data_IF_262133826760
#
_entry.id   IF_262133826760
#
_cell.length_a   1.000
_cell.length_b   1.000
_cell.length_c   1.000
_cell.angle_alpha   90.00
_cell.angle_beta   90.00
_cell.angle_gamma   90.00
#
_symmetry.space_group_name_H-M   'P 1'
#
loop_
_entity.id
_entity.type
_entity.pdbx_description
1 polymer ?
#
# COMPACT_ATOMS: atom_id res chain seq x y z
N UNK A 1 -5.52 -0.98 12.43
CA UNK A 1 -5.12 0.72 11.93
C UNK A 1 -5.04 0.41 9.25
N UNK A 2 -6.33 0.78 9.34
CA UNK A 2 -6.50 0.83 7.67
C UNK A 2 -5.65 2.33 7.48
N UNK A 3 -4.61 1.86 6.29
CA UNK A 3 -4.31 2.69 5.74
C UNK A 3 -4.84 3.03 4.56
N UNK A 4 -5.86 4.40 3.65
CA UNK A 4 -6.05 4.28 2.39
C UNK A 4 -6.19 5.56 1.89
N UNK A 5 -4.89 5.48 1.00
CA UNK A 5 -5.37 6.35 -0.26
C UNK A 5 -6.11 6.59 -1.57
N UNK A 6 -6.54 7.70 -1.27
CA UNK A 6 -7.80 7.65 -2.71
C UNK A 6 -7.04 8.91 -3.46
N UNK A 7 -7.01 8.41 -5.22
CA UNK A 7 -7.03 8.93 -6.22
C UNK A 7 -7.83 9.36 -6.62
N UNK A 8 -8.30 11.00 -6.98
CA UNK A 8 -9.16 11.65 -7.72
C UNK A 8 -9.00 12.27 -9.04
N UNK A 9 -9.48 11.31 -10.07
CA UNK A 9 -9.39 12.06 -11.72
C UNK A 9 -8.39 11.62 -12.43
N UNK A 10 -7.30 12.29 -12.56
CA UNK A 10 -6.00 12.23 -13.40
C UNK A 10 -4.60 11.56 -12.35
N UNK A 11 -5.06 12.20 -11.19
CA UNK A 11 -3.91 11.53 -9.73
C UNK A 11 -3.63 10.09 -9.72
N UNK A 12 -4.22 9.21 -10.43
CA UNK A 12 -4.13 7.86 -10.07
C UNK A 12 -2.85 7.61 -11.16
N UNK A 13 -1.92 8.26 -12.11
CA UNK A 13 -1.30 8.56 -13.00
C UNK A 13 -0.09 8.48 -12.13
N UNK A 14 -0.09 9.15 -10.65
CA UNK A 14 0.60 9.19 -9.42
C UNK A 14 0.87 8.02 -8.51
N UNK A 15 0.66 6.86 -8.66
CA UNK A 15 0.35 5.54 -8.11
C UNK A 15 2.29 5.41 -7.43
N UNK A 16 3.10 5.65 -7.71
CA UNK A 16 4.25 5.92 -7.72
C UNK A 16 4.47 6.10 -6.66
N UNK A 17 4.12 7.72 -6.52
CA UNK A 17 4.64 8.87 -4.98
C UNK A 17 3.43 8.49 -4.03
N UNK A 18 1.85 7.54 -4.31
CA UNK A 18 1.34 7.03 -3.60
C UNK A 18 2.00 6.01 -2.81
N UNK A 19 2.78 5.16 -3.56
CA UNK A 19 3.46 3.97 -2.99
C UNK A 19 4.81 4.76 -2.05
N UNK A 20 5.21 5.54 -2.73
CA UNK A 20 6.53 6.62 -1.17
C UNK A 20 5.51 6.98 -0.20
N UNK A 21 4.48 7.78 -0.59
CA UNK A 21 3.77 8.06 0.80
C UNK A 21 3.44 7.24 1.88
N UNK A 22 2.89 5.68 1.64
CA UNK A 22 2.41 4.61 2.44
C UNK A 22 3.98 4.47 2.69
N UNK A 23 5.00 3.85 1.98
CA UNK A 23 6.45 3.48 2.62
C UNK A 23 6.82 4.75 3.61
N UNK A 24 6.71 6.00 3.33
CA UNK A 24 7.46 6.89 4.68
C UNK A 24 6.39 6.83 5.81
N UNK A 25 5.21 6.70 5.62
CA UNK A 25 4.36 6.14 7.08
C UNK A 25 4.79 5.10 7.52
N UNK A 26 4.67 3.95 6.74
CA UNK A 26 5.66 3.07 7.56
C UNK A 26 6.42 3.05 7.94
N UNK A 27 7.75 3.57 7.71
CA UNK A 27 8.76 3.95 8.26
C UNK A 27 8.84 4.95 9.46
N UNK A 28 7.81 5.65 9.54
CA UNK A 28 7.81 7.01 10.88
C UNK A 28 6.96 5.97 12.10
N UNK A 29 5.92 4.92 11.81
CA UNK A 29 5.57 4.08 12.63
C UNK A 29 6.37 2.62 12.80
N UNK A 30 7.20 2.25 12.31
CA UNK A 30 7.12 1.43 12.80
C UNK A 30 7.98 0.96 13.82
N UNK A 31 8.07 1.81 14.65
CA UNK A 31 8.56 1.88 16.45
C UNK A 31 7.13 1.18 16.89
N UNK A 32 5.73 1.66 16.89
CA UNK A 32 4.42 1.15 17.42
C UNK A 32 3.51 0.79 16.23
N UNK A 33 3.94 0.17 15.06
CA UNK A 33 3.07 -0.73 13.91
C UNK A 33 4.04 -1.59 13.35
N UNK A 34 3.33 -2.55 12.85
CA UNK A 34 3.81 -3.66 11.62
C UNK A 34 3.07 -3.64 10.64
N UNK A 35 3.11 -3.63 9.58
CA UNK A 35 2.72 -3.98 8.45
C UNK A 35 2.10 -5.50 7.95
N UNK A 36 0.60 -5.54 8.46
CA UNK A 36 0.26 -6.89 8.18
C UNK A 36 -0.31 -7.94 6.76
N UNK A 37 -0.44 -6.48 5.73
CA UNK A 37 -1.09 -7.07 4.56
C UNK A 37 -1.28 -5.61 4.30
N UNK A 38 -0.61 -5.66 2.48
CA UNK A 38 0.00 -4.55 1.57
C UNK A 38 -1.45 -5.04 0.24
N UNK A 39 -2.40 -4.62 0.19
CA UNK A 39 -3.28 -4.90 -0.70
C UNK A 39 -3.16 -4.15 -2.10
N UNK A 40 -2.04 -3.36 -2.43
CA UNK A 40 -1.97 -2.49 -3.09
C UNK A 40 -2.49 -1.38 -4.44
N UNK A 41 -2.83 -1.43 -5.68
CA UNK A 41 -3.60 -0.50 -6.15
C UNK A 41 -4.89 -1.25 -6.65
N UNK A 42 -5.73 -0.97 -5.57
CA UNK A 42 -7.27 -1.66 -6.06
C UNK A 42 -8.38 -0.46 -6.40
N UNK A 43 -8.44 -0.62 -7.99
CA UNK A 43 -8.97 0.54 -8.50
C UNK A 43 -8.55 2.04 -8.70
N UNK A 44 -9.05 2.65 -7.80
CA UNK A 44 -8.74 3.99 -7.52
C UNK A 44 -7.70 4.57 -5.97
N UNK A 45 -7.68 3.37 -5.19
CA UNK A 45 -7.18 3.61 -3.91
C UNK A 45 -6.09 2.96 -3.63
N UNK A 46 -5.25 2.65 -2.66
CA UNK A 46 -4.40 1.69 -2.21
C UNK A 46 -4.52 1.86 -1.06
N UNK A 47 -4.65 0.88 -0.19
CA UNK A 47 -4.85 0.33 0.83
C UNK A 47 -3.87 -0.80 1.50
N UNK A 48 -3.43 -0.45 2.66
CA UNK A 48 -2.58 -0.49 3.68
C UNK A 48 -2.91 -0.92 5.29
N UNK A 49 -2.97 -2.62 5.28
CA UNK A 49 -3.26 -2.87 7.13
C UNK A 49 -2.23 -2.76 8.05
N UNK A 50 -1.85 -2.01 8.96
CA UNK A 50 -1.16 -1.63 9.86
C UNK A 50 -1.25 -2.56 11.28
N UNK A 51 -0.79 -3.58 11.76
CA UNK A 51 -1.02 -4.50 12.83
C UNK A 51 -0.35 -3.36 14.29
N UNK A 52 -0.83 -3.00 15.26
CA UNK A 52 0.04 -2.85 16.34
C UNK A 52 1.24 -3.98 16.73
N UNK A 53 2.35 -3.33 17.07
CA UNK A 53 3.29 -4.11 17.85
C UNK A 53 3.07 -4.46 18.94
N UNK A 54 2.36 -5.33 19.14
CA UNK A 54 2.85 -5.53 21.17
C UNK A 54 4.41 -6.86 20.90
N UNK A 55 5.07 -6.52 22.06
CA UNK A 55 6.29 -6.55 21.93
C UNK A 55 6.84 -8.15 21.76
N UNK A 56 5.78 -9.13 21.96
CA UNK A 56 5.89 -10.65 21.09
C UNK A 56 6.03 -11.04 19.76
N UNK A 57 5.82 -10.19 18.63
CA UNK A 57 5.47 -10.18 17.17
C UNK A 57 6.71 -9.65 16.39
N UNK A 58 8.19 -10.05 16.71
CA UNK A 58 9.00 -9.93 15.63
C UNK A 58 8.49 -10.59 14.59
N UNK A 59 8.99 -10.46 13.71
CA UNK A 59 9.15 -11.17 12.28
C UNK A 59 8.43 -11.12 11.05
N UNK A 60 7.95 -10.22 10.24
CA UNK A 60 8.51 -10.79 8.82
C UNK A 60 7.82 -9.45 7.77
N UNK A 61 9.04 -8.90 7.47
CA UNK A 61 9.05 -8.17 6.20
C UNK A 61 9.09 -8.98 5.51
N UNK A 62 8.25 -9.21 4.64
CA UNK A 62 8.63 -9.81 2.75
C UNK A 62 8.31 -8.65 1.57
N UNK A 63 9.20 -7.82 0.99
CA UNK A 63 9.02 -7.71 -0.18
C UNK A 63 8.37 -8.45 -1.03
N UNK A 64 7.13 -8.20 -1.55
CA UNK A 64 6.69 -8.74 -2.52
C UNK A 64 5.38 -8.64 -3.63
N UNK A 65 6.27 -7.72 -4.20
CA UNK A 65 5.46 -6.89 -5.45
C UNK A 65 4.93 -7.69 -6.42
N UNK A 66 3.84 -7.98 -6.80
CA UNK A 66 3.44 -8.78 -7.84
C UNK A 66 2.16 -8.13 -8.73
N UNK A 67 2.32 -7.10 -9.34
CA UNK A 67 2.02 -7.31 -10.93
C UNK A 67 1.12 -7.82 -11.47
N UNK A 68 0.21 -7.01 -12.10
CA UNK A 68 -0.39 -6.99 -13.58
C UNK A 68 -2.33 -7.25 -12.52
N UNK A 69 -3.03 -6.64 -12.94
CA UNK A 69 -3.97 -6.92 -14.53
C UNK A 69 -3.54 -4.84 -14.79
N UNK A 70 -2.55 -4.57 -16.21
CA UNK A 70 -3.43 -3.97 -17.08
C UNK A 70 -3.94 -4.87 -17.94
N UNK A 71 -5.05 -4.06 -18.27
CA UNK A 71 -5.73 -4.40 -19.40
C UNK A 71 -6.49 -2.90 -19.74
N UNK A 72 -5.92 -2.44 -20.76
CA UNK A 72 -5.99 -1.41 -21.24
C UNK A 72 -6.97 -1.89 -22.60
N UNK A 73 -8.45 -1.53 -22.35
CA UNK A 73 -9.94 -1.90 -23.40
C UNK A 73 -8.96 -0.57 -24.44
N UNK A 74 -8.29 -1.16 -25.67
CA UNK A 74 -8.97 -0.83 -26.97
C UNK A 74 -10.22 -1.73 -27.57
N UNK A 75 -10.32 -1.04 -28.42
CA UNK A 75 -11.84 -1.66 -29.57
C UNK A 75 -13.47 -1.48 -29.03
N UNK A 76 -13.98 -0.70 -29.04
CA UNK A 76 -14.09 -0.59 -30.88
C UNK A 76 -14.97 1.31 -30.52
#
# INVERSE_FOLDING_TARGET
MKLTVFFRGREIVYVDKGNQLIARFVQDLSDIAMVERNDGLEGKSIQVYLMKINPAAKKKETPGGSAATAEPTKTE
#
